data_IF_253955508492
#
_entry.id   IF_253955508492
#
_cell.length_a   1.000
_cell.length_b   1.000
_cell.length_c   1.000
_cell.angle_alpha   90.00
_cell.angle_beta   90.00
_cell.angle_gamma   90.00
#
_symmetry.space_group_name_H-M   'P 1'
#
loop_
_entity.id
_entity.type
_entity.pdbx_description
1 polymer ?
#
# COMPACT_ATOMS: atom_id res chain seq x y z
N UNK A 1 -14.63 -9.68 -2.69
CA UNK A 1 -15.44 -10.53 -1.46
C UNK A 1 -15.42 -11.67 -1.68
N UNK A 2 -14.87 -13.05 -1.59
CA UNK A 2 -15.50 -14.41 -2.38
C UNK A 2 -16.07 -15.12 -0.40
N UNK A 3 -16.63 -16.18 -0.37
CA UNK A 3 -17.18 -16.33 0.60
C UNK A 3 -15.71 -17.79 0.67
N UNK A 4 -15.42 -17.94 0.09
CA UNK A 4 -14.16 -19.15 0.17
C UNK A 4 -12.64 -17.97 1.36
N UNK A 5 -13.02 -16.89 0.70
CA UNK A 5 -11.75 -16.12 1.33
C UNK A 5 -12.18 -15.71 2.76
N UNK A 6 -13.48 -15.65 2.92
CA UNK A 6 -13.55 -15.29 4.15
C UNK A 6 -13.86 -16.54 5.35
N UNK A 7 -13.97 -17.96 4.37
CA UNK A 7 -14.24 -19.14 5.42
C UNK A 7 -12.49 -19.59 6.15
N UNK A 8 -11.62 -18.69 5.00
CA UNK A 8 -9.70 -19.30 5.39
C UNK A 8 -9.57 -18.43 6.07
N UNK A 9 -10.42 -16.86 6.57
CA UNK A 9 -9.79 -16.14 7.31
C UNK A 9 -10.37 -16.46 9.24
N UNK A 10 -11.78 -16.74 8.82
CA UNK A 10 -12.15 -17.15 10.12
C UNK A 10 -12.06 -18.51 10.54
N UNK A 11 -11.81 -19.81 9.83
CA UNK A 11 -10.68 -20.81 10.49
C UNK A 11 -9.41 -20.24 11.01
N UNK A 12 -8.41 -19.19 10.08
CA UNK A 12 -7.46 -18.95 10.55
C UNK A 12 -7.55 -18.36 11.85
N UNK A 13 -8.90 -17.69 12.10
CA UNK A 13 -9.18 -16.91 13.28
C UNK A 13 -9.03 -17.64 14.74
N UNK A 14 -9.79 -18.67 14.84
CA UNK A 14 -10.49 -19.67 15.53
C UNK A 14 -8.95 -20.33 16.45
N UNK A 15 -7.61 -20.46 15.32
CA UNK A 15 -6.71 -20.83 15.76
C UNK A 15 -5.68 -19.95 17.32
N UNK A 16 -6.79 -19.04 16.97
CA UNK A 16 -5.98 -17.49 18.16
C UNK A 16 -7.15 -17.39 18.91
N UNK A 17 -8.50 -17.57 18.93
CA UNK A 17 -9.24 -16.64 19.49
C UNK A 17 -10.77 -17.92 19.49
N UNK A 18 -10.82 -18.17 20.95
CA UNK A 18 -12.09 -19.23 20.87
C UNK A 18 -13.14 -18.92 21.26
N UNK A 19 -13.79 -17.65 21.56
CA UNK A 19 -15.00 -17.02 21.16
C UNK A 19 -15.76 -16.79 20.21
N UNK A 20 -17.01 -16.98 20.28
CA UNK A 20 -17.88 -16.76 18.95
C UNK A 20 -17.95 -15.24 18.26
N UNK A 21 -17.21 -15.28 16.98
CA UNK A 21 -17.30 -13.74 16.48
C UNK A 21 -18.44 -13.75 15.17
N UNK A 22 -18.68 -12.26 15.73
CA UNK A 22 -19.74 -11.50 14.67
C UNK A 22 -18.78 -11.17 13.47
N UNK A 23 -19.00 -11.61 11.96
CA UNK A 23 -18.80 -10.73 10.77
C UNK A 23 -19.37 -9.41 11.05
N UNK A 24 -18.84 -8.33 10.85
CA UNK A 24 -19.66 -7.12 11.13
C UNK A 24 -19.95 -6.64 9.12
N UNK A 25 -18.44 -6.88 8.76
CA UNK A 25 -18.46 -6.13 7.12
C UNK A 25 -17.25 -7.08 6.52
N UNK A 26 -17.45 -7.37 5.26
CA UNK A 26 -16.64 -8.01 4.35
C UNK A 26 -16.11 -6.59 3.08
N UNK A 27 -15.17 -6.49 3.09
CA UNK A 27 -14.81 -5.57 1.87
C UNK A 27 -13.57 -6.00 1.32
N UNK A 28 -13.07 -5.61 -0.31
CA UNK A 28 -11.95 -6.28 -0.62
C UNK A 28 -11.23 -4.81 -0.98
N UNK A 29 -9.66 -5.12 -0.75
CA UNK A 29 -9.00 -3.67 -1.36
C UNK A 29 -7.49 -4.65 -2.30
N UNK A 30 -7.41 -3.55 -3.40
CA UNK A 30 -5.97 -4.14 -4.25
C UNK A 30 -5.12 -3.51 -3.38
N UNK A 31 -3.94 -4.01 -3.69
CA UNK A 31 -2.65 -3.94 -2.82
C UNK A 31 -1.89 -3.30 -4.29
N UNK A 32 -1.42 -2.50 -4.43
CA UNK A 32 -0.67 -1.89 -5.67
C UNK A 32 0.54 -2.40 -5.33
N UNK A 33 1.13 -3.68 -5.46
CA UNK A 33 2.55 -4.41 -5.37
C UNK A 33 3.18 -4.49 -6.51
N UNK A 34 4.41 -4.46 -6.35
CA UNK A 34 5.80 -4.42 -7.70
C UNK A 34 6.39 -6.25 -7.32
N UNK A 35 6.47 -6.53 -8.00
CA UNK A 35 7.16 -7.67 -7.97
C UNK A 35 8.29 -8.12 -7.28
N UNK A 36 9.33 -6.83 -7.28
CA UNK A 36 10.33 -7.15 -5.79
C UNK A 36 10.14 -6.24 -4.98
N UNK A 37 9.03 -6.24 -4.91
CA UNK A 37 8.12 -5.67 -3.35
C UNK A 37 8.67 -4.08 -3.21
N UNK A 38 9.33 -3.65 -3.61
CA UNK A 38 9.74 -2.28 -3.39
C UNK A 38 9.13 -1.02 -4.25
N UNK A 39 8.63 -0.08 -3.19
CA UNK A 39 7.62 0.83 -3.90
C UNK A 39 8.93 1.49 -5.25
N UNK A 40 7.88 1.95 -6.05
CA UNK A 40 8.39 3.19 -7.68
C UNK A 40 7.61 4.78 -7.33
N UNK A 41 8.98 5.54 -7.19
CA UNK A 41 8.77 7.13 -6.87
C UNK A 41 9.67 7.22 -8.08
N UNK A 42 8.96 8.38 -8.66
CA UNK A 42 9.68 9.89 -9.32
C UNK A 42 9.05 10.46 -10.08
N UNK A 43 10.08 11.79 -10.78
CA UNK A 43 9.42 12.48 -11.78
C UNK A 43 9.54 12.28 -13.22
N UNK A 44 8.92 12.92 -14.09
CA UNK A 44 8.73 12.80 -14.99
C UNK A 44 9.62 13.24 -15.96
N UNK A 45 10.51 12.89 -16.85
CA UNK A 45 11.80 13.82 -17.31
C UNK A 45 11.30 14.33 -18.07
N UNK A 46 10.30 14.66 -19.15
CA UNK A 46 9.72 15.95 -19.72
C UNK A 46 9.12 16.39 -19.23
N UNK A 47 8.62 16.31 -18.17
CA UNK A 47 7.28 17.07 -17.80
C UNK A 47 7.75 17.23 -15.80
N UNK A 48 8.55 18.09 -15.24
CA UNK A 48 9.20 18.11 -14.28
C UNK A 48 8.07 18.48 -13.13
N UNK A 49 6.69 18.46 -13.51
CA UNK A 49 5.67 19.08 -12.40
C UNK A 49 5.07 17.96 -12.63
N UNK A 50 4.88 16.36 -13.20
CA UNK A 50 4.25 14.85 -13.12
C UNK A 50 5.02 14.07 -11.77
N UNK A 51 4.61 13.93 -10.88
CA UNK A 51 5.33 13.03 -10.01
C UNK A 51 4.77 11.83 -10.06
N UNK A 52 4.97 10.84 -9.58
CA UNK A 52 4.21 9.08 -9.42
C UNK A 52 4.96 8.85 -8.45
N UNK A 53 3.84 8.07 -7.07
CA UNK A 53 4.52 7.16 -5.79
C UNK A 53 3.32 6.19 -6.04
N UNK A 54 3.89 5.11 -6.32
CA UNK A 54 3.11 3.07 -6.10
C UNK A 54 3.83 2.38 -5.50
N UNK A 55 3.35 1.32 -5.99
CA UNK A 55 3.89 0.28 -5.53
C UNK A 55 4.25 -0.28 -3.88
N UNK A 56 3.32 0.61 -2.99
CA UNK A 56 3.18 0.42 -1.74
C UNK A 56 3.25 -1.01 -0.89
N UNK A 57 2.56 -1.47 -1.68
CA UNK A 57 2.21 -3.43 -0.94
C UNK A 57 1.04 -3.09 0.16
N UNK A 58 1.42 -4.18 1.27
CA UNK A 58 1.31 -4.06 2.31
C UNK A 58 1.28 -3.04 3.57
N UNK A 59 2.60 -2.34 3.28
CA UNK A 59 3.33 -1.61 3.74
C UNK A 59 3.00 -0.43 3.62
N UNK A 60 2.12 0.15 2.76
CA UNK A 60 1.67 1.64 2.70
C UNK A 60 1.31 2.75 3.30
N UNK A 61 0.68 2.45 4.26
CA UNK A 61 0.19 3.49 5.02
C UNK A 61 1.34 3.51 5.95
N UNK A 62 2.08 2.89 6.58
CA UNK A 62 3.56 2.87 7.30
C UNK A 62 4.49 3.95 5.89
N UNK A 63 4.87 3.49 4.86
CA UNK A 63 5.86 4.24 4.29
C UNK A 63 5.87 5.15 3.56
N UNK A 64 4.26 5.08 3.02
CA UNK A 64 3.63 6.38 1.88
C UNK A 64 4.12 8.15 2.82
N UNK A 65 4.12 7.80 3.75
CA UNK A 65 4.36 9.62 4.43
C UNK A 65 5.93 9.57 4.37
N UNK A 66 6.73 8.90 4.45
CA UNK A 66 8.27 8.90 4.36
C UNK A 66 8.50 9.11 2.85
N UNK A 67 7.75 8.23 1.82
CA UNK A 67 8.25 8.05 0.51
C UNK A 67 7.90 9.74 -0.69
N UNK A 68 6.58 10.39 0.05
CA UNK A 68 6.15 11.28 -0.13
C UNK A 68 6.90 12.35 -0.25
N UNK A 69 7.59 12.46 1.37
CA UNK A 69 8.44 13.78 1.76
C UNK A 69 9.79 13.39 0.60
N UNK A 70 10.60 11.96 0.55
CA UNK A 70 11.18 12.09 -0.73
C UNK A 70 11.32 12.61 -1.89
N UNK A 71 9.95 12.35 -2.45
CA UNK A 71 9.98 12.47 -3.60
C UNK A 71 9.52 14.07 -3.78
N UNK A 72 9.30 14.65 -2.84
CA UNK A 72 8.81 15.95 -2.91
C UNK A 72 10.10 16.72 -2.78
N UNK A 73 11.10 16.39 -1.72
CA UNK A 73 12.45 16.80 -1.59
C UNK A 73 13.11 16.73 -2.50
N UNK A 74 13.03 15.50 -3.59
CA UNK A 74 13.92 15.48 -4.86
C UNK A 74 13.70 16.51 -5.91
N UNK A 75 11.82 17.03 -6.08
CA UNK A 75 12.26 18.18 -6.71
C UNK A 75 12.28 19.65 -6.33
N UNK A 76 12.26 20.13 -4.88
CA UNK A 76 12.86 21.04 -4.42
C UNK A 76 14.53 21.16 -4.42
N UNK A 77 15.33 19.90 -4.45
CA UNK A 77 17.00 20.06 -5.04
C UNK A 77 17.12 20.36 -6.29
N UNK A 78 16.45 19.61 -7.59
CA UNK A 78 16.39 20.20 -8.43
C UNK A 78 15.97 21.52 -9.11
N UNK A 79 15.42 22.12 -8.29
CA UNK A 79 15.14 23.57 -8.66
C UNK A 79 15.62 24.44 -8.06
N UNK A 80 16.67 24.55 -6.85
CA UNK A 80 17.80 25.52 -6.65
C UNK A 80 18.95 25.00 -7.65
N UNK A 81 19.42 24.19 -8.21
CA UNK A 81 20.79 24.34 -9.16
C UNK A 81 20.22 24.45 -10.44
#
# INVERSE_FOLDING_TARGET
PTQAAREEILVKLQGWFSQDVRVVDHWVGIRPTMQDRQPRWGWHPDYPQLGFLNGLGSRGALTSPLLSQRLWASLVAAAGS
#
